data_IF_829742577276
#
_entry.id   IF_829742577276
#
_cell.length_a   1.000
_cell.length_b   1.000
_cell.length_c   1.000
_cell.angle_alpha   90.00
_cell.angle_beta   90.00
_cell.angle_gamma   90.00
#
_symmetry.space_group_name_H-M   'P 1'
#
loop_
_entity.id
_entity.type
_entity.pdbx_description
1 polymer ?
#
# COMPACT_ATOMS: atom_id res chain seq x y z
N UNK A 1 43.55 52.86 32.93
CA UNK A 1 42.41 52.33 32.32
C UNK A 1 42.67 50.90 31.43
N UNK A 2 41.83 49.90 31.34
CA UNK A 2 41.65 48.88 30.61
C UNK A 2 41.05 48.97 29.85
N UNK A 3 41.44 48.77 28.37
CA UNK A 3 40.74 48.75 27.48
C UNK A 3 39.91 47.31 27.57
N UNK A 4 38.73 47.23 26.68
CA UNK A 4 37.96 46.01 26.88
C UNK A 4 37.98 45.21 25.67
N UNK A 5 38.29 43.81 26.23
CA UNK A 5 39.02 42.86 25.26
C UNK A 5 38.11 42.48 24.40
N UNK A 6 38.11 42.28 22.67
CA UNK A 6 36.67 41.73 21.88
C UNK A 6 36.70 40.22 21.74
N UNK A 7 36.49 40.12 22.97
CA UNK A 7 35.75 38.54 22.68
C UNK A 7 34.08 38.14 22.74
N UNK A 8 33.88 39.26 22.20
CA UNK A 8 32.03 38.88 22.00
C UNK A 8 31.33 38.99 20.58
N UNK A 9 31.84 38.85 19.48
CA UNK A 9 31.72 39.18 18.42
C UNK A 9 32.06 38.00 17.40
N UNK A 10 32.16 36.44 18.01
CA UNK A 10 32.36 35.49 16.92
C UNK A 10 31.87 34.81 17.76
N UNK A 11 31.05 34.68 18.82
CA UNK A 11 30.38 33.16 19.14
C UNK A 11 28.86 33.44 18.01
N UNK A 12 28.04 34.80 17.70
CA UNK A 12 27.10 35.13 17.17
C UNK A 12 26.55 34.28 15.73
N UNK A 13 27.70 34.53 14.61
CA UNK A 13 27.50 33.95 13.60
C UNK A 13 27.95 32.28 13.65
N UNK A 14 28.09 31.38 14.34
CA UNK A 14 28.10 29.89 14.34
C UNK A 14 26.81 29.69 14.74
N UNK A 15 25.86 30.37 15.31
CA UNK A 15 24.79 29.29 15.94
C UNK A 15 23.68 29.37 14.53
N UNK A 16 24.40 30.71 13.89
CA UNK A 16 22.91 30.77 12.59
C UNK A 16 23.41 29.71 11.06
N UNK A 17 24.46 29.09 11.42
CA UNK A 17 24.97 27.91 10.06
C UNK A 17 24.16 26.65 10.71
N UNK A 18 23.92 26.69 12.12
CA UNK A 18 23.53 25.01 12.68
C UNK A 18 21.74 25.03 12.53
N UNK A 19 21.15 26.32 12.61
CA UNK A 19 19.56 26.17 12.16
C UNK A 19 19.47 25.96 10.70
N UNK A 20 20.14 26.43 10.07
CA UNK A 20 20.02 26.03 7.96
C UNK A 20 20.13 24.75 7.88
N UNK A 21 20.80 24.43 8.54
CA UNK A 21 21.37 22.69 7.78
C UNK A 21 20.11 21.56 8.39
N UNK A 22 19.79 21.78 9.67
CA UNK A 22 18.45 20.78 10.15
C UNK A 22 16.88 20.99 9.14
N UNK A 23 17.01 22.26 8.81
CA UNK A 23 15.54 22.46 7.62
C UNK A 23 15.83 21.71 6.36
N UNK A 24 17.15 21.47 5.85
CA UNK A 24 17.49 20.45 4.69
C UNK A 24 16.72 19.19 4.56
N UNK A 25 17.26 18.52 5.85
CA UNK A 25 16.92 17.07 6.43
C UNK A 25 15.24 16.65 6.46
N UNK A 26 14.57 18.02 6.59
CA UNK A 26 13.10 17.29 6.78
C UNK A 26 12.26 17.76 4.80
N UNK A 27 12.79 17.75 3.86
CA UNK A 27 12.24 17.86 2.85
C UNK A 27 12.45 16.73 1.85
N UNK A 28 13.05 15.88 2.87
CA UNK A 28 13.36 14.38 1.84
C UNK A 28 12.64 13.20 2.18
N UNK A 29 11.36 13.30 3.18
CA UNK A 29 10.67 12.32 3.63
C UNK A 29 9.42 12.49 3.31
N UNK A 30 9.15 13.30 2.22
CA UNK A 30 7.58 13.53 1.70
C UNK A 30 7.56 12.81 0.29
N UNK A 31 8.78 12.11 -0.40
CA UNK A 31 8.15 11.18 -1.62
C UNK A 31 7.28 9.54 -0.90
N UNK A 32 6.64 9.38 -0.41
CA UNK A 32 6.11 8.34 -0.44
C UNK A 32 5.88 7.19 -2.02
N UNK A 33 6.85 6.59 -1.97
CA UNK A 33 7.03 5.49 -2.93
C UNK A 33 6.16 4.69 -2.53
N UNK A 34 4.44 4.63 -3.21
CA UNK A 34 4.14 3.46 -3.26
C UNK A 34 4.92 2.25 -3.99
N UNK A 35 4.95 1.15 -3.32
CA UNK A 35 6.17 0.25 -3.61
C UNK A 35 4.96 -0.60 -4.61
N UNK A 36 5.59 -0.87 -5.85
CA UNK A 36 4.52 -1.26 -6.64
C UNK A 36 4.95 -2.53 -6.53
N UNK A 37 3.78 -3.21 -7.14
CA UNK A 37 3.91 -5.10 -6.57
C UNK A 37 4.24 -5.44 -8.26
N UNK A 38 5.09 -6.58 -8.12
CA UNK A 38 5.38 -7.47 -9.18
C UNK A 38 4.64 -8.42 -9.80
N UNK A 39 4.20 -7.74 -10.10
CA UNK A 39 3.27 -8.48 -11.05
C UNK A 39 3.71 -9.51 -11.99
N UNK A 40 4.41 -10.18 -12.26
CA UNK A 40 4.73 -11.24 -12.90
C UNK A 40 5.31 -12.73 -12.02
N UNK A 41 5.02 -12.64 -10.56
CA UNK A 41 5.07 -13.62 -9.12
C UNK A 41 3.45 -13.50 -8.90
N UNK A 42 2.93 -12.78 -9.33
CA UNK A 42 1.54 -12.99 -8.67
C UNK A 42 0.47 -13.68 -10.07
N UNK A 43 -0.30 -14.81 -9.00
CA UNK A 43 -0.90 -15.56 -9.69
C UNK A 43 -2.26 -14.80 -10.14
N UNK A 44 -3.16 -14.83 -9.22
CA UNK A 44 -4.22 -13.96 -9.52
C UNK A 44 -4.39 -12.66 -8.51
N UNK A 45 -5.02 -11.78 -9.48
CA UNK A 45 -5.50 -10.55 -8.67
C UNK A 45 -7.34 -11.00 -8.68
N UNK A 46 -7.59 -10.95 -6.69
CA UNK A 46 -9.21 -11.41 -6.76
C UNK A 46 -10.02 -10.48 -6.02
N UNK A 47 -11.09 -9.47 -6.72
CA UNK A 47 -11.78 -8.71 -6.40
C UNK A 47 -12.71 -9.27 -5.20
N UNK A 48 -12.73 -8.90 -4.06
CA UNK A 48 -13.80 -9.12 -3.13
C UNK A 48 -14.87 -8.80 -3.01
N UNK A 49 -14.96 -7.95 -3.65
CA UNK A 49 -16.66 -7.59 -3.81
C UNK A 49 -17.68 -7.89 -4.11
N UNK A 50 -18.95 -7.46 -4.19
CA UNK A 50 -20.00 -7.63 -4.72
C UNK A 50 -20.13 -7.48 -5.89
N UNK A 51 -20.77 -8.83 -6.77
CA UNK A 51 -20.65 -9.25 -8.61
C UNK A 51 -21.24 -7.95 -9.40
N UNK A 52 -22.07 -6.79 -8.54
CA UNK A 52 -23.09 -5.30 -8.73
C UNK A 52 -21.10 -4.49 -8.86
N UNK A 53 -20.21 -4.51 -8.22
CA UNK A 53 -19.66 -3.69 -7.92
C UNK A 53 -18.40 -3.96 -8.71
N UNK A 54 -17.97 -5.46 -9.34
CA UNK A 54 -17.03 -5.84 -9.88
C UNK A 54 -17.83 -5.81 -11.36
N UNK A 55 -19.22 -5.83 -12.03
CA UNK A 55 -19.33 -5.32 -13.08
C UNK A 55 -19.51 -4.12 -13.76
N UNK A 56 -19.65 -2.75 -12.24
CA UNK A 56 -19.17 -1.78 -12.53
C UNK A 56 -17.87 -0.44 -12.67
N UNK A 57 -16.85 -2.03 -12.41
CA UNK A 57 -15.63 -1.51 -12.54
C UNK A 57 -14.99 -2.35 -11.73
N UNK A 58 -13.68 -3.22 -12.35
CA UNK A 58 -12.58 -4.11 -11.99
C UNK A 58 -10.80 -4.07 -12.22
N UNK A 59 -10.06 -3.94 -11.56
CA UNK A 59 -8.66 -3.87 -12.20
C UNK A 59 -8.93 -5.21 -13.24
N UNK A 60 -7.88 -5.32 -14.42
CA UNK A 60 -7.82 -5.87 -15.60
C UNK A 60 -7.48 -7.11 -14.97
N UNK A 61 -8.48 -8.58 -15.43
CA UNK A 61 -7.69 -9.42 -15.13
C UNK A 61 -8.15 -9.85 -13.80
N UNK A 62 -8.53 -9.62 -12.90
CA UNK A 62 -9.19 -9.72 -11.60
C UNK A 62 -10.50 -10.81 -11.89
N UNK A 63 -10.33 -11.90 -10.91
CA UNK A 63 -11.35 -12.63 -10.79
C UNK A 63 -12.56 -11.91 -9.26
N UNK A 64 -13.78 -12.16 -9.70
CA UNK A 64 -14.30 -11.96 -8.35
C UNK A 64 -14.81 -12.80 -7.74
N UNK A 65 -14.80 -12.70 -6.56
CA UNK A 65 -14.90 -13.78 -5.49
C UNK A 65 -15.41 -12.79 -3.64
N UNK A 66 -17.13 -12.87 -3.78
CA UNK A 66 -17.57 -12.18 -3.00
C UNK A 66 -17.39 -12.83 -1.39
N UNK A 67 -16.33 -12.05 -0.43
CA UNK A 67 -16.03 -11.96 0.79
C UNK A 67 -17.49 -12.36 1.14
N UNK A 68 -18.67 -11.30 1.25
CA UNK A 68 -19.96 -11.59 1.72
C UNK A 68 -20.58 -12.06 1.28
N UNK A 69 -20.29 -13.08 -0.16
CA UNK A 69 -21.32 -14.27 -0.64
C UNK A 69 -21.15 -15.31 0.18
N UNK A 70 -21.90 -16.33 0.24
CA UNK A 70 -22.57 -17.25 0.99
C UNK A 70 -21.47 -18.95 0.58
N UNK A 71 -20.86 -18.29 -0.76
CA UNK A 71 -19.75 -19.78 -0.50
C UNK A 71 -18.19 -18.98 -1.15
N UNK A 72 -17.48 -18.40 0.05
CA UNK A 72 -16.44 -17.28 -0.43
C UNK A 72 -15.47 -18.44 -0.02
N UNK A 73 -15.67 -19.21 1.10
CA UNK A 73 -14.35 -20.30 1.47
C UNK A 73 -14.51 -21.61 0.23
N UNK A 74 -15.69 -21.65 -0.02
CA UNK A 74 -15.31 -22.81 -1.13
C UNK A 74 -15.37 -22.45 -2.40
N UNK A 75 -15.26 -21.36 -3.02
CA UNK A 75 -14.67 -20.54 -4.28
C UNK A 75 -13.08 -20.59 -3.78
N UNK A 76 -12.60 -20.05 -2.86
CA UNK A 76 -11.00 -19.78 -2.90
C UNK A 76 -10.11 -21.09 -2.54
N UNK A 77 -11.34 -22.54 -2.02
CA UNK A 77 -10.40 -23.50 -1.87
C UNK A 77 -9.92 -24.46 -2.96
N UNK A 78 -10.42 -24.00 -3.88
CA UNK A 78 -10.19 -24.50 -5.61
C UNK A 78 -8.98 -23.62 -5.51
N UNK A 79 -8.96 -22.37 -5.33
CA UNK A 79 -7.04 -22.22 -5.65
C UNK A 79 -5.80 -22.96 -5.13
N UNK A 80 -5.13 -22.43 -6.08
CA UNK A 80 -3.58 -22.97 -5.11
C UNK A 80 -2.86 -22.47 -3.86
N UNK A 81 -2.54 -23.18 -3.16
CA UNK A 81 -2.79 -22.65 -1.61
C UNK A 81 -1.23 -22.12 -1.66
N UNK A 82 0.19 -22.80 -2.31
CA UNK A 82 0.79 -21.80 -2.77
C UNK A 82 0.95 -20.58 -3.93
N UNK A 83 0.02 -20.41 -4.43
CA UNK A 83 -0.25 -19.28 -5.44
C UNK A 83 -0.31 -18.03 -4.49
N UNK A 84 0.37 -17.12 -5.30
CA UNK A 84 0.61 -15.43 -4.66
C UNK A 84 -0.74 -14.66 -5.48
N UNK A 85 -1.23 -14.06 -4.67
CA UNK A 85 -2.64 -13.53 -4.56
C UNK A 85 -2.42 -12.08 -4.16
N UNK A 86 -3.17 -11.00 -5.25
CA UNK A 86 -3.33 -10.29 -4.62
C UNK A 86 -5.01 -9.73 -4.20
N UNK A 87 -5.33 -9.30 -3.30
CA UNK A 87 -6.98 -9.26 -2.81
C UNK A 87 -7.15 -7.34 -2.81
N UNK A 88 -8.51 -6.94 -3.33
CA UNK A 88 -8.82 -5.50 -3.28
C UNK A 88 -10.20 -5.27 -2.74
N UNK A 89 -10.97 -4.66 -2.55
CA UNK A 89 -11.80 -4.49 -2.16
C UNK A 89 -12.82 -2.86 -2.78
N UNK A 90 -13.25 -2.14 -1.92
CA UNK A 90 -13.46 -0.82 -2.07
C UNK A 90 -13.06 -0.10 -1.55
N UNK A 91 -12.44 -0.11 -0.01
CA UNK A 91 -11.63 0.19 0.98
C UNK A 91 -10.34 -0.37 2.03
N UNK A 92 -10.20 -1.86 1.20
CA UNK A 92 -9.28 -2.49 2.07
C UNK A 92 -10.05 -3.45 3.20
N UNK A 93 -10.93 -3.08 3.63
CA UNK A 93 -12.19 -3.77 4.47
C UNK A 93 -12.30 -5.23 5.00
N UNK A 94 -12.65 -5.46 3.54
CA UNK A 94 -13.26 -6.62 3.23
C UNK A 94 -12.02 -7.10 2.45
N UNK A 95 -11.37 -6.85 1.62
CA UNK A 95 -9.93 -7.66 1.45
C UNK A 95 -9.34 -8.35 2.79
N UNK A 96 -9.25 -7.51 3.84
CA UNK A 96 -8.77 -7.66 5.13
C UNK A 96 -9.36 -8.81 5.87
N UNK A 97 -10.80 -8.81 5.57
CA UNK A 97 -11.32 -10.07 6.33
C UNK A 97 -11.35 -11.35 5.21
N UNK A 98 -10.90 -10.88 4.02
CA UNK A 98 -10.64 -12.02 3.05
C UNK A 98 -9.53 -12.67 3.20
N UNK A 99 -8.71 -11.90 3.24
CA UNK A 99 -7.31 -12.47 3.44
C UNK A 99 -6.92 -13.34 4.99
N UNK A 100 -7.53 -12.43 6.03
CA UNK A 100 -7.41 -13.40 7.62
C UNK A 100 -7.91 -14.97 7.38
N UNK A 101 -9.49 -14.92 6.13
CA UNK A 101 -9.88 -16.44 5.97
C UNK A 101 -9.72 -17.14 5.67
N UNK A 102 -8.35 -16.26 3.71
CA UNK A 102 -7.79 -16.93 3.51
C UNK A 102 -6.77 -17.99 4.20
N UNK A 103 -6.24 -17.11 5.08
CA UNK A 103 -4.80 -17.40 5.68
C UNK A 103 -5.06 -18.58 6.54
N UNK A 104 -6.39 -18.55 6.96
CA UNK A 104 -7.13 -19.65 8.14
C UNK A 104 -7.29 -21.02 7.24
N UNK A 105 -7.30 -21.05 5.89
CA UNK A 105 -7.38 -22.10 4.71
C UNK A 105 -6.04 -22.41 4.29
N UNK A 106 -5.21 -22.17 4.68
CA UNK A 106 -3.68 -22.30 4.23
C UNK A 106 -2.79 -21.71 3.37
N UNK A 107 -3.26 -20.47 3.31
CA UNK A 107 -2.84 -20.05 1.88
C UNK A 107 -1.65 -18.98 2.41
N UNK A 108 -0.46 -18.75 1.96
CA UNK A 108 0.68 -18.27 2.71
C UNK A 108 1.36 -16.77 1.69
N UNK A 109 0.84 -16.41 0.80
CA UNK A 109 1.53 -15.40 -0.07
C UNK A 109 0.24 -14.47 -0.94
N UNK A 110 -0.01 -13.82 0.36
CA UNK A 110 -1.49 -13.07 0.10
C UNK A 110 -1.11 -11.45 0.53
N UNK A 111 -1.30 -10.85 -0.46
CA UNK A 111 -1.23 -9.23 -0.29
C UNK A 111 -2.71 -8.27 -0.18
N UNK A 112 -2.82 -7.92 0.73
CA UNK A 112 -4.14 -6.61 0.70
C UNK A 112 -3.80 -5.20 -0.26
N UNK A 113 -4.11 -5.01 -0.92
CA UNK A 113 -4.20 -4.33 -1.85
C UNK A 113 -4.53 -2.77 -1.49
N UNK A 114 -5.59 -2.98 -0.48
CA UNK A 114 -6.77 -1.79 -0.30
C UNK A 114 -7.98 -1.68 -1.13
N UNK A 115 -8.27 -0.49 -1.14
CA UNK A 115 -9.45 -0.40 -2.08
C UNK A 115 -9.30 -0.21 -3.89
N UNK A 116 -9.95 -0.36 -4.62
CA UNK A 116 -9.75 -0.56 -5.72
C UNK A 116 -8.76 0.29 -6.57
N UNK A 117 -8.83 1.88 -6.90
CA UNK A 117 -7.95 2.82 -6.58
C UNK A 117 -6.31 2.25 -6.12
N UNK A 118 -6.34 2.28 -4.78
CA UNK A 118 -5.19 1.93 -4.60
C UNK A 118 -4.09 0.59 -5.10
N UNK A 119 -4.94 -0.31 -5.68
CA UNK A 119 -4.49 -1.51 -5.96
C UNK A 119 -4.19 -1.25 -7.56
N UNK A 120 -5.36 -0.37 -7.94
CA UNK A 120 -4.80 0.03 -9.60
C UNK A 120 -3.20 0.51 -9.27
N UNK A 121 -2.99 1.75 -8.60
CA UNK A 121 -1.62 2.07 -8.51
C UNK A 121 -0.61 1.15 -8.13
N UNK A 122 -0.79 0.46 -6.97
CA UNK A 122 -0.10 -0.36 -6.76
C UNK A 122 0.57 -1.62 -7.64
N UNK A 123 -0.61 -2.20 -8.42
CA UNK A 123 -0.21 -3.20 -9.67
C UNK A 123 -0.26 -2.80 -11.33
N UNK A 124 -0.58 -1.41 -11.26
CA UNK A 124 -0.38 -0.80 -12.87
C UNK A 124 -1.24 -1.30 -13.31
N UNK A 125 -2.56 -1.95 -13.02
CA UNK A 125 -3.57 -2.48 -13.60
C UNK A 125 -4.47 -1.74 -14.09
N UNK A 126 -5.11 -1.61 -15.24
CA UNK A 126 -6.40 -0.63 -15.62
C UNK A 126 -7.52 -0.77 -14.61
N UNK A 127 -8.51 0.15 -15.02
CA UNK A 127 -9.77 -0.62 -14.25
C UNK A 127 -10.49 -0.08 -15.37
N UNK A 128 -11.53 -1.27 -15.68
CA UNK A 128 -12.15 -2.13 -16.93
C UNK A 128 -13.53 -2.55 -16.35
N UNK A 129 -14.23 -2.41 -17.44
CA UNK A 129 -16.07 -2.88 -16.89
C UNK A 129 -15.96 -4.03 -17.74
#
# INVERSE_FOLDING_TARGET
MKTPSPLGKKIAKTLIAIVASVALLFAVAACSTTDKIDMSKVSTVIDVRTPDEFAAGHLQGAINIDVEGADFEGQVSSLDKAGVYILYCHSGRRAGIALDTMKGLGFTNLTNAGGIDDASAATGLAIVQ
#
